data_IF_808965296147
#
_entry.id   IF_808965296147
#
_cell.length_a   1.000
_cell.length_b   1.000
_cell.length_c   1.000
_cell.angle_alpha   90.00
_cell.angle_beta   90.00
_cell.angle_gamma   90.00
#
_symmetry.space_group_name_H-M   'P 1'
#
loop_
_entity.id
_entity.type
_entity.pdbx_description
1 polymer ?
#
# COMPACT_ATOMS: atom_id res chain seq x y z
N UNK A 1 14.48 23.05 -4.40
CA UNK A 1 14.79 21.59 -3.61
C UNK A 1 14.66 20.76 -4.81
N UNK A 2 15.85 19.38 -5.52
CA UNK A 2 15.50 18.86 -5.93
C UNK A 2 14.86 17.17 -5.12
N UNK A 3 13.38 17.02 -5.46
CA UNK A 3 12.67 15.92 -4.61
C UNK A 3 13.55 14.46 -4.73
N UNK A 4 13.45 14.54 -3.55
CA UNK A 4 14.44 12.79 -3.32
C UNK A 4 13.34 11.82 -3.94
N UNK A 5 13.40 10.83 -5.20
CA UNK A 5 12.52 10.27 -5.58
C UNK A 5 12.02 8.75 -4.68
N UNK A 6 12.45 8.75 -3.59
CA UNK A 6 12.21 7.88 -2.96
C UNK A 6 10.59 8.22 -1.71
N UNK A 7 9.72 7.44 -1.93
CA UNK A 7 9.01 7.47 -1.17
C UNK A 7 8.75 7.11 0.05
N UNK A 8 9.07 5.28 -0.21
CA UNK A 8 9.66 4.75 0.63
C UNK A 8 10.01 3.10 0.54
N UNK A 9 8.99 2.19 1.09
CA UNK A 9 9.61 0.80 0.61
C UNK A 9 8.12 0.38 1.51
N UNK A 10 7.44 -0.97 0.51
CA UNK A 10 7.14 -1.87 0.67
C UNK A 10 7.46 -3.11 1.81
N UNK A 11 7.32 -3.24 3.29
CA UNK A 11 7.76 -4.55 3.86
C UNK A 11 6.74 -5.50 3.87
N UNK A 12 7.24 -6.87 3.30
CA UNK A 12 6.24 -8.11 2.91
C UNK A 12 7.12 -9.10 4.42
N UNK A 13 6.22 -9.60 5.07
CA UNK A 13 6.59 -10.51 6.25
C UNK A 13 5.72 -11.63 6.04
N UNK A 14 6.59 -12.54 5.80
CA UNK A 14 6.62 -13.65 5.89
C UNK A 14 6.12 -15.04 7.07
N UNK A 15 5.66 -15.90 7.22
CA UNK A 15 5.07 -16.81 8.25
C UNK A 15 5.10 -15.91 9.31
N UNK A 16 4.03 -14.81 9.29
CA UNK A 16 3.30 -14.16 10.66
C UNK A 16 2.52 -15.07 11.55
N UNK A 17 3.01 -15.07 12.73
CA UNK A 17 2.82 -15.41 13.88
C UNK A 17 2.54 -14.72 15.17
N UNK A 18 1.21 -15.03 15.78
CA UNK A 18 0.65 -14.23 17.26
C UNK A 18 1.58 -14.54 17.89
N UNK A 19 1.95 -13.60 18.75
CA UNK A 19 3.04 -14.43 19.95
C UNK A 19 2.00 -13.23 21.28
N UNK A 20 1.64 -12.81 21.01
CA UNK A 20 0.85 -12.37 22.32
C UNK A 20 -1.01 -11.75 21.78
N UNK A 21 -2.12 -11.78 22.67
CA UNK A 21 -3.34 -10.74 22.29
C UNK A 21 -3.36 -9.63 22.83
N UNK A 22 -4.11 -8.54 22.17
CA UNK A 22 -4.17 -7.49 22.19
C UNK A 22 -3.44 -6.50 23.70
N UNK A 23 -3.21 -5.21 23.98
CA UNK A 23 -3.18 -4.94 25.09
C UNK A 23 -1.82 -5.74 26.15
N UNK A 24 -0.94 -6.73 25.24
CA UNK A 24 -0.34 -7.24 26.13
C UNK A 24 0.93 -6.04 26.14
N UNK A 25 1.61 -5.98 26.85
CA UNK A 25 2.86 -4.64 27.53
C UNK A 25 4.24 -4.55 26.73
N UNK A 26 4.52 -3.90 26.03
CA UNK A 26 6.03 -3.35 25.34
C UNK A 26 6.72 -3.93 25.28
N UNK A 27 6.53 -4.77 26.64
CA UNK A 27 8.23 -5.59 27.30
C UNK A 27 8.29 -6.80 26.05
N UNK A 28 7.27 -7.35 25.40
CA UNK A 28 7.26 -8.46 25.08
C UNK A 28 8.02 -7.80 23.40
N UNK A 29 8.12 -6.73 23.30
CA UNK A 29 8.83 -6.54 21.88
C UNK A 29 10.40 -6.20 22.16
N UNK A 30 10.64 -6.61 23.58
CA UNK A 30 12.36 -6.97 24.24
C UNK A 30 12.72 -7.84 24.42
N UNK A 31 14.30 -8.40 23.93
CA UNK A 31 14.96 -9.34 24.45
C UNK A 31 14.98 -9.50 25.99
N UNK A 32 14.31 -10.29 26.86
CA UNK A 32 14.18 -10.30 28.37
C UNK A 32 15.44 -10.46 29.20
N UNK A 33 16.91 -10.86 28.32
CA UNK A 33 18.03 -10.62 28.59
C UNK A 33 18.95 -9.54 28.49
N UNK A 34 18.43 -8.87 27.60
CA UNK A 34 19.46 -7.54 26.93
C UNK A 34 18.81 -6.24 26.98
N UNK A 35 17.16 -6.51 26.92
CA UNK A 35 16.60 -5.08 26.90
C UNK A 35 15.95 -4.47 25.32
N UNK A 36 16.83 -4.93 24.37
CA UNK A 36 16.90 -4.83 23.28
C UNK A 36 15.62 -4.95 22.46
N UNK A 37 15.03 -4.30 21.93
CA UNK A 37 13.85 -4.60 20.83
C UNK A 37 14.36 -6.12 19.68
N UNK A 38 13.46 -6.75 19.91
CA UNK A 38 13.44 -8.00 18.91
C UNK A 38 12.91 -7.32 17.49
N UNK A 39 14.03 -7.86 16.66
CA UNK A 39 14.09 -7.51 15.49
C UNK A 39 13.03 -8.12 14.25
N UNK A 40 12.54 -9.03 14.66
CA UNK A 40 11.94 -10.00 14.23
C UNK A 40 10.18 -9.75 14.89
N UNK A 41 9.99 -8.24 15.72
CA UNK A 41 8.67 -8.57 16.22
C UNK A 41 7.84 -6.86 15.69
N UNK A 42 7.04 -6.69 15.86
CA UNK A 42 5.89 -6.08 15.37
C UNK A 42 4.59 -5.80 16.35
N UNK A 43 4.29 -4.54 16.92
CA UNK A 43 2.98 -4.23 17.13
C UNK A 43 1.83 -4.01 16.12
N UNK A 44 0.65 -4.44 15.74
CA UNK A 44 -0.33 -4.16 14.97
C UNK A 44 -1.03 -2.58 15.41
N UNK A 45 -0.68 -1.99 14.95
CA UNK A 45 -1.47 -0.47 15.24
C UNK A 45 -2.81 -0.36 14.32
N UNK A 46 -4.01 0.13 14.89
CA UNK A 46 -4.87 0.78 14.97
C UNK A 46 -4.91 1.76 13.32
N UNK A 47 -5.17 1.75 12.03
CA UNK A 47 -5.52 2.31 11.51
C UNK A 47 -7.17 3.65 11.12
N UNK A 48 -6.62 4.65 11.55
CA UNK A 48 -7.79 5.41 11.72
C UNK A 48 -8.83 5.32 10.47
N UNK A 49 -9.79 5.17 11.06
CA UNK A 49 -11.22 5.35 10.06
C UNK A 49 -11.79 3.49 9.39
N UNK A 50 -10.54 2.84 9.28
CA UNK A 50 -10.77 1.68 8.63
C UNK A 50 -10.36 0.44 9.19
N UNK A 51 -10.70 -0.22 10.09
CA UNK A 51 -11.13 -1.61 10.93
C UNK A 51 -10.23 -2.30 10.02
N UNK A 52 -10.91 -3.03 8.64
CA UNK A 52 -11.21 -4.03 7.62
C UNK A 52 -9.45 -4.23 7.49
N UNK A 53 -8.76 -2.90 7.33
CA UNK A 53 -7.03 -3.51 7.12
C UNK A 53 -6.17 -4.49 7.91
N UNK A 54 -6.79 -4.80 9.09
CA UNK A 54 -6.28 -5.72 10.33
C UNK A 54 -6.75 -6.54 10.59
N UNK A 55 -7.87 -7.28 9.59
CA UNK A 55 -8.88 -8.11 9.94
C UNK A 55 -7.55 -9.35 9.74
N UNK A 56 -7.32 -10.25 10.61
CA UNK A 56 -6.71 -11.31 10.48
C UNK A 56 -5.54 -10.81 11.24
N UNK A 57 -5.23 -9.41 11.93
CA UNK A 57 -4.22 -8.96 12.77
C UNK A 57 -4.44 -8.27 13.86
N UNK A 58 -4.53 -9.04 14.80
CA UNK A 58 -5.27 -8.21 16.17
C UNK A 58 -4.96 -6.63 16.43
N UNK A 59 -5.56 -5.96 16.67
CA UNK A 59 -5.40 -4.38 16.76
C UNK A 59 -4.61 -4.44 18.62
N UNK A 60 -3.12 -4.16 18.41
CA UNK A 60 -2.49 -4.12 19.94
C UNK A 60 -1.76 -5.39 20.13
N UNK A 61 -2.30 -6.53 19.70
CA UNK A 61 -1.07 -7.75 19.56
C UNK A 61 0.04 -7.48 18.73
N UNK A 62 1.14 -8.73 19.28
CA UNK A 62 2.51 -8.46 18.74
C UNK A 62 2.44 -9.67 18.35
N UNK A 63 2.74 -9.31 16.94
CA UNK A 63 3.22 -10.81 16.29
C UNK A 63 4.72 -10.79 15.59
N UNK A 64 5.02 -11.93 15.47
CA UNK A 64 6.36 -12.31 14.97
C UNK A 64 6.69 -13.06 13.51
N UNK A 65 7.96 -12.17 12.87
CA UNK A 65 7.73 -13.15 11.67
C UNK A 65 9.17 -13.57 11.41
N UNK A 66 9.23 -14.98 9.94
CA UNK A 66 10.00 -15.60 10.05
C UNK A 66 10.82 -14.77 9.01
N UNK A 67 10.47 -14.29 7.96
CA UNK A 67 11.34 -13.66 7.19
C UNK A 67 10.47 -12.60 6.25
N UNK A 68 11.36 -11.18 6.33
CA UNK A 68 11.11 -10.24 5.57
C UNK A 68 11.69 -9.58 3.94
N UNK A 69 11.05 -8.83 3.19
CA UNK A 69 11.35 -8.51 2.43
C UNK A 69 11.02 -7.19 1.81
N UNK A 70 12.18 -6.31 1.48
CA UNK A 70 11.51 -5.02 1.34
C UNK A 70 11.78 -4.77 -0.45
N UNK A 71 10.76 -3.62 -0.83
CA UNK A 71 10.92 -3.19 -2.07
C UNK A 71 10.98 -1.68 -1.98
N UNK A 72 11.80 -1.14 -2.81
CA UNK A 72 11.76 -0.09 -2.44
C UNK A 72 10.63 0.63 -3.72
N UNK A 73 9.91 1.50 -3.43
CA UNK A 73 8.80 2.61 -3.83
C UNK A 73 9.53 3.81 -4.54
N UNK A 74 10.68 4.01 -5.55
CA UNK A 74 10.74 4.83 -6.02
C UNK A 74 9.58 5.51 -7.05
N UNK A 75 9.74 6.91 -7.00
CA UNK A 75 8.93 7.64 -7.95
C UNK A 75 9.74 8.32 -8.98
N UNK A 76 11.18 8.03 -9.78
CA UNK A 76 11.71 8.98 -10.43
C UNK A 76 10.42 9.36 -11.54
N UNK A 77 10.18 10.29 -11.79
CA UNK A 77 9.32 11.16 -12.88
C UNK A 77 7.96 11.00 -12.66
N UNK A 78 7.38 10.67 -11.55
CA UNK A 78 6.37 10.17 -10.91
C UNK A 78 5.89 8.95 -11.43
N UNK A 79 6.36 7.94 -11.50
CA UNK A 79 5.71 7.06 -11.93
C UNK A 79 4.74 6.04 -11.27
N UNK A 80 4.99 6.19 -9.99
CA UNK A 80 3.89 5.14 -8.58
C UNK A 80 2.86 6.39 -8.26
N UNK A 81 2.85 7.23 -8.69
CA UNK A 81 2.26 8.24 -8.10
C UNK A 81 1.39 8.72 -9.68
N UNK A 82 1.44 8.37 -10.80
CA UNK A 82 0.85 8.61 -11.73
C UNK A 82 0.48 7.13 -12.22
N UNK A 83 1.16 5.98 -11.71
CA UNK A 83 -0.21 4.49 -11.84
C UNK A 83 -1.43 5.15 -10.64
N UNK A 84 -1.05 5.22 -9.65
CA UNK A 84 -2.19 5.23 -8.40
C UNK A 84 -2.99 6.19 -8.76
N UNK A 85 -2.87 7.39 -9.78
CA UNK A 85 -3.60 8.64 -10.33
C UNK A 85 -4.84 7.82 -11.31
N UNK A 86 -3.83 6.76 -12.31
CA UNK A 86 -4.40 6.28 -13.38
C UNK A 86 -5.65 5.85 -12.62
N UNK A 87 -4.79 4.70 -12.23
CA UNK A 87 -5.95 3.53 -11.21
C UNK A 87 -6.83 4.45 -10.95
N UNK A 88 -6.65 4.80 -9.74
CA UNK A 88 -8.09 5.86 -9.28
C UNK A 88 -8.82 6.58 -10.10
N UNK A 89 -8.65 7.07 -10.98
CA UNK A 89 -9.31 7.60 -12.24
C UNK A 89 -9.93 6.24 -13.30
N UNK A 90 -9.21 5.27 -13.66
CA UNK A 90 -9.75 4.31 -14.25
C UNK A 90 -10.93 3.10 -12.96
N UNK A 91 -10.67 3.29 -11.79
CA UNK A 91 -12.01 2.84 -10.80
C UNK A 91 -12.85 3.84 -10.44
N UNK A 92 -13.10 5.30 -10.71
CA UNK A 92 -13.85 5.82 -10.38
C UNK A 92 -13.66 6.06 -8.89
N UNK A 93 -12.35 6.14 -8.18
CA UNK A 93 -12.09 6.38 -6.66
C UNK A 93 -12.62 7.76 -6.59
N UNK A 94 -12.87 8.36 -5.59
CA UNK A 94 -13.28 9.81 -4.89
C UNK A 94 -12.89 9.63 -3.65
N UNK A 95 -11.70 9.68 -3.50
CA UNK A 95 -10.38 10.20 -2.59
C UNK A 95 -11.34 10.97 -1.54
N UNK A 96 -12.10 11.72 -1.48
CA UNK A 96 -12.71 12.94 -0.96
C UNK A 96 -14.06 12.27 0.09
N UNK A 97 -14.40 10.89 -0.73
CA UNK A 97 -15.40 10.31 0.32
C UNK A 97 -14.98 9.70 1.48
N UNK A 98 -15.09 10.09 2.98
CA UNK A 98 -14.66 10.06 4.12
C UNK A 98 -15.31 8.44 4.07
N UNK A 99 -16.17 8.29 4.08
CA UNK A 99 -16.69 6.61 3.72
C UNK A 99 -17.68 6.28 2.60
N UNK A 100 -17.40 5.90 1.92
CA UNK A 100 -18.38 5.66 0.72
C UNK A 100 -19.63 4.92 1.09
N UNK A 101 -20.63 5.18 1.64
CA UNK A 101 -21.47 3.99 1.69
C UNK A 101 -21.86 2.86 0.63
N UNK A 102 -21.76 1.86 1.79
CA UNK A 102 -21.91 0.32 0.92
C UNK A 102 -20.53 -0.14 1.12
N UNK A 103 -20.25 -1.27 -0.01
CA UNK A 103 -18.94 -2.08 0.03
C UNK A 103 -17.62 -1.07 -1.22
N UNK A 104 -16.93 -0.49 -0.16
CA UNK A 104 -15.60 0.08 -0.89
C UNK A 104 -15.04 -0.59 -2.44
N UNK A 105 -15.05 0.91 -2.67
CA UNK A 105 -14.70 0.23 -4.44
C UNK A 105 -13.26 -0.86 -4.81
N UNK A 106 -12.97 -1.36 -6.23
CA UNK A 106 -12.43 -1.58 -6.39
C UNK A 106 -10.70 -0.93 -5.97
N UNK A 107 -9.10 -1.27 -5.45
CA UNK A 107 -8.20 -1.24 -5.01
C UNK A 107 -8.36 -0.15 -4.01
N UNK A 108 -9.67 0.29 -3.21
CA UNK A 108 -9.91 1.11 -1.77
C UNK A 108 -8.95 0.99 -1.07
N UNK A 109 -8.12 -0.19 -0.64
CA UNK A 109 -7.03 -0.46 0.07
C UNK A 109 -5.91 0.52 -0.21
N UNK A 110 -5.55 0.19 -1.46
CA UNK A 110 -4.30 0.42 -1.93
C UNK A 110 -4.25 2.30 -2.54
N UNK A 111 -5.42 2.60 -2.76
CA UNK A 111 -5.26 3.78 -3.19
C UNK A 111 -5.87 4.90 -2.12
N UNK A 112 -6.48 4.11 -1.09
CA UNK A 112 -6.58 5.06 0.41
C UNK A 112 -5.48 5.08 1.14
N UNK A 113 -4.57 3.99 1.53
CA UNK A 113 -3.77 3.30 2.65
C UNK A 113 -2.62 3.16 2.01
N UNK A 114 -2.19 2.74 0.70
CA UNK A 114 -1.04 2.11 0.04
C UNK A 114 0.52 2.53 0.58
N UNK A 115 -0.04 4.31 0.58
CA UNK A 115 1.21 5.19 1.07
C UNK A 115 0.84 5.31 2.39
N UNK A 116 0.23 5.08 2.95
CA UNK A 116 -0.11 5.30 4.54
C UNK A 116 0.53 4.09 5.29
N UNK A 117 1.58 4.42 6.63
CA UNK A 117 2.31 3.20 7.73
C UNK A 117 1.39 2.52 8.37
N UNK A 118 0.15 1.36 7.10
CA UNK A 118 -0.62 0.81 7.33
C UNK A 118 0.07 -0.65 7.15
N UNK A 119 -0.49 -1.86 8.29
CA UNK A 119 -0.72 -3.42 8.10
C UNK A 119 -1.37 -3.26 7.24
N UNK A 120 -1.46 -4.35 6.12
CA UNK A 120 -2.23 -5.10 5.52
C UNK A 120 -2.36 -6.25 6.17
N UNK A 121 -3.13 -7.02 6.44
CA UNK A 121 -3.01 -8.44 6.61
C UNK A 121 -3.25 -9.19 5.40
N UNK A 122 -2.80 -10.54 4.95
CA UNK A 122 -2.74 -11.38 4.26
C UNK A 122 -4.64 -11.20 3.76
N UNK A 123 -5.82 -11.30 4.42
CA UNK A 123 -6.76 -11.09 4.46
C UNK A 123 -7.09 -9.77 3.30
N UNK A 124 -6.83 -8.33 3.23
CA UNK A 124 -6.51 -7.34 2.58
C UNK A 124 -5.75 -7.64 1.36
N UNK A 125 -4.85 -8.48 1.21
CA UNK A 125 -3.49 -8.62 0.17
C UNK A 125 -4.28 -9.23 -0.94
N UNK A 126 -5.31 -10.66 -0.29
CA UNK A 126 -6.54 -11.06 -1.08
C UNK A 126 -7.38 -10.77 -2.18
N UNK A 127 -7.65 -9.54 -1.25
CA UNK A 127 -9.07 -8.99 -1.65
C UNK A 127 -8.22 -8.15 -3.35
N UNK A 128 -6.92 -7.52 -2.69
CA UNK A 128 -6.29 -6.86 -3.73
C UNK A 128 -6.16 -7.62 -4.91
N UNK A 129 -5.96 -8.66 -5.01
CA UNK A 129 -4.90 -9.38 -5.65
C UNK A 129 -6.45 -10.24 -6.38
N UNK A 130 -7.70 -10.24 -5.63
CA UNK A 130 -8.76 -10.33 -6.70
C UNK A 130 -9.47 -9.22 -7.75
N UNK A 131 -9.17 -7.70 -6.70
CA UNK A 131 -9.17 -6.81 -7.77
C UNK A 131 -8.24 -6.54 -9.20
N UNK A 132 -7.28 -7.32 -9.00
CA UNK A 132 -5.86 -7.31 -9.81
C UNK A 132 -6.56 -7.74 -11.29
N UNK A 133 -6.99 -8.99 -10.48
CA UNK A 133 -7.77 -10.20 -11.81
C UNK A 133 -8.82 -9.66 -12.23
N UNK A 134 -9.70 -9.03 -11.61
CA UNK A 134 -10.85 -8.11 -12.31
C UNK A 134 -10.66 -7.40 -13.24
N UNK A 135 -9.74 -6.43 -13.40
CA UNK A 135 -9.32 -5.38 -13.83
C UNK A 135 -8.59 -5.25 -14.62
N UNK A 136 -7.61 -6.34 -14.92
CA UNK A 136 -6.50 -6.58 -16.14
C UNK A 136 -6.75 -6.13 -17.79
N UNK A 137 -7.97 -6.59 -17.81
CA UNK A 137 -8.34 -6.66 -19.25
C UNK A 137 -9.07 -5.16 -19.59
N UNK A 138 -9.01 -4.36 -18.55
CA UNK A 138 -9.54 -3.02 -18.51
C UNK A 138 -7.93 -2.00 -18.93
N UNK A 139 -7.45 -2.00 -17.58
CA UNK A 139 -5.95 -2.02 -17.72
C UNK A 139 -5.41 -2.07 -18.72
N UNK A 140 -5.11 -3.38 -20.05
CA UNK A 140 -4.70 -3.45 -21.25
C UNK A 140 -5.34 -2.82 -21.79
N UNK A 141 -6.82 -2.25 -21.84
CA UNK A 141 -7.49 -1.82 -22.81
C UNK A 141 -7.14 -0.13 -22.91
N UNK A 142 -6.72 0.36 -21.90
CA UNK A 142 -6.13 1.54 -21.93
C UNK A 142 -4.56 2.07 -22.72
N UNK A 143 -4.24 0.63 -23.41
CA UNK A 143 -3.22 0.67 -23.90
C UNK A 143 -1.65 1.07 -23.73
N UNK A 144 -1.58 2.10 -22.32
CA UNK A 144 -0.43 2.57 -21.60
C UNK A 144 0.65 1.74 -21.56
N UNK A 145 1.19 1.21 -21.78
CA UNK A 145 2.57 0.21 -21.32
C UNK A 145 3.15 0.17 -19.68
N UNK A 146 3.70 2.00 -19.59
CA UNK A 146 4.37 2.12 -18.36
C UNK A 146 3.02 1.87 -17.59
N UNK A 147 1.75 2.42 -17.31
CA UNK A 147 0.78 2.02 -16.45
C UNK A 147 0.71 0.52 -16.32
N UNK A 148 0.13 -0.61 -17.25
CA UNK A 148 -0.45 -1.72 -17.23
C UNK A 148 1.57 -2.44 -17.08
N UNK A 149 2.56 -2.10 -17.11
CA UNK A 149 4.05 -2.47 -16.53
C UNK A 149 4.05 -2.33 -14.76
N UNK A 150 3.83 -1.03 -14.32
CA UNK A 150 3.31 -0.97 -13.25
C UNK A 150 2.39 -1.31 -12.02
N UNK A 151 0.96 -2.01 -13.11
CA UNK A 151 0.32 -2.62 -12.22
C UNK A 151 0.56 -3.66 -12.05
N UNK A 152 1.42 -4.51 -12.97
CA UNK A 152 1.87 -6.05 -12.57
C UNK A 152 3.06 -5.87 -11.99
N UNK A 153 3.42 -5.10 -11.61
CA UNK A 153 4.90 -5.03 -10.56
C UNK A 153 4.18 -4.69 -9.44
N UNK A 154 3.23 -4.01 -8.70
CA UNK A 154 2.49 -3.85 -7.73
C UNK A 154 1.26 -5.30 -7.21
N UNK A 155 0.69 -5.95 -8.61
CA UNK A 155 0.19 -7.02 -8.20
C UNK A 155 1.37 -7.95 -7.63
N UNK A 156 2.42 -8.19 -8.48
CA UNK A 156 3.40 -9.26 -7.79
C UNK A 156 4.09 -8.77 -6.62
N UNK A 157 4.17 -7.71 -5.97
CA UNK A 157 4.73 -7.37 -4.38
C UNK A 157 3.54 -7.51 -3.28
N UNK A 158 2.02 -7.20 -3.97
CA UNK A 158 0.55 -8.05 -3.19
C UNK A 158 0.73 -9.36 -2.80
N UNK A 159 0.92 -9.87 -4.35
CA UNK A 159 1.18 -11.54 -4.22
C UNK A 159 2.04 -12.29 -3.14
N UNK A 160 2.89 -11.50 -3.53
CA UNK A 160 4.18 -12.02 -2.33
C UNK A 160 3.99 -11.77 -0.49
N UNK A 161 3.12 -11.56 -0.67
CA UNK A 161 2.16 -10.78 1.02
C UNK A 161 0.96 -11.65 1.24
N UNK A 162 0.31 -12.56 0.17
CA UNK A 162 -0.78 -13.31 0.27
C UNK A 162 -1.04 -14.08 1.67
N UNK A 163 -0.07 -14.27 1.91
CA UNK A 163 0.58 -15.80 3.56
C UNK A 163 0.66 -15.02 4.76
N UNK A 164 0.77 -13.23 4.72
CA UNK A 164 1.49 -12.94 6.35
C UNK A 164 1.13 -11.44 5.95
N UNK A 165 1.93 -10.10 6.18
CA UNK A 165 1.48 -8.97 6.20
C UNK A 165 2.16 -8.24 5.31
N UNK A 166 1.39 -7.05 4.74
CA UNK A 166 2.38 -5.93 4.07
C UNK A 166 1.84 -4.85 4.91
N UNK A 167 3.36 -3.84 4.33
CA UNK A 167 3.51 -2.48 5.46
C UNK A 167 3.97 -1.80 4.70
N UNK A 168 3.67 -0.33 4.96
CA UNK A 168 4.45 0.64 4.51
C UNK A 168 5.39 1.46 5.11
N UNK A 169 6.23 1.07 4.51
CA UNK A 169 7.93 2.31 4.92
C UNK A 169 8.39 2.95 4.79
N UNK A 170 7.54 4.77 4.43
CA UNK A 170 7.99 5.81 4.13
C UNK A 170 7.37 6.67 5.23
N UNK A 171 7.52 8.40 4.65
CA UNK A 171 7.43 9.13 5.29
C UNK A 171 5.36 9.07 5.49
N UNK A 172 5.09 9.55 6.42
CA UNK A 172 3.44 9.19 6.45
C UNK A 172 3.06 10.50 5.72
N UNK A 173 2.12 10.23 4.05
CA UNK A 173 1.26 11.90 3.82
C UNK A 173 0.00 11.75 5.02
N UNK A 174 -0.01 13.09 5.48
CA UNK A 174 -1.04 13.22 6.61
C UNK A 174 -2.42 13.57 5.58
N UNK A 175 -2.52 12.79 4.58
CA UNK A 175 -4.02 13.21 4.42
C UNK A 175 -4.09 11.79 3.41
N UNK A 176 -5.26 11.73 2.85
CA UNK A 176 -5.65 11.08 1.73
C UNK A 176 -5.17 11.62 0.68
N UNK A 177 -4.55 10.58 -0.39
CA UNK A 177 -3.53 11.41 -1.69
C UNK A 177 -4.90 12.03 -2.45
N UNK A 178 -4.72 13.83 -2.81
CA UNK A 178 -5.20 14.59 -3.83
C UNK A 178 -5.05 14.06 -5.41
N UNK A 179 -5.71 13.30 -6.41
CA UNK A 179 -4.53 13.16 -7.60
C UNK A 179 -5.11 13.76 -8.62
N UNK A 180 -6.10 14.89 -8.38
CA UNK A 180 -6.10 16.01 -8.92
C UNK A 180 -4.84 17.07 -9.08
N UNK A 181 -3.84 16.80 -8.55
CA UNK A 181 -2.80 17.75 -8.44
C UNK A 181 -1.71 17.11 -9.88
N UNK A 182 -1.85 15.52 -9.74
CA UNK A 182 -1.03 15.19 -10.12
C UNK A 182 -1.88 14.77 -12.03
N UNK A 183 -2.84 15.22 -11.55
CA UNK A 183 -3.62 14.89 -13.32
C UNK A 183 -3.02 16.01 -14.00
N UNK A 184 -3.05 17.16 -13.72
CA UNK A 184 -2.44 18.54 -14.65
C UNK A 184 -1.45 18.39 -14.76
N UNK A 185 -0.65 17.68 -13.84
CA UNK A 185 1.29 17.23 -14.76
C UNK A 185 1.28 16.28 -15.80
N UNK A 186 0.54 15.03 -15.37
CA UNK A 186 0.42 13.79 -16.39
C UNK A 186 0.05 13.92 -17.33
N UNK A 187 -1.36 14.61 -17.75
CA UNK A 187 -2.27 15.01 -19.11
C UNK A 187 -1.19 16.33 -19.49
N UNK A 188 -0.32 17.09 -19.26
CA UNK A 188 1.15 17.62 -19.88
C UNK A 188 2.08 17.09 -20.60
N UNK A 189 2.45 15.83 -20.45
CA UNK A 189 3.39 15.09 -20.71
C UNK A 189 2.93 13.96 -22.16
N UNK A 190 2.02 14.23 -22.77
CA UNK A 190 1.90 13.93 -24.03
C UNK A 190 1.46 14.56 -25.08
N UNK A 191 2.75 15.61 -25.49
CA UNK A 191 1.90 16.11 -27.32
C UNK A 191 1.56 17.35 -26.99
N UNK A 192 2.42 18.43 -27.51
CA UNK A 192 2.05 19.55 -28.51
C UNK A 192 3.66 19.97 -28.71
N UNK A 193 4.11 19.56 -29.16
CA UNK A 193 6.28 20.18 -30.20
C UNK A 193 5.88 19.34 -31.68
N UNK A 194 4.61 20.31 -32.33
CA UNK A 194 4.51 20.06 -33.13
C UNK A 194 3.72 21.15 -33.85
N UNK A 195 4.14 22.11 -34.53
CA UNK A 195 3.33 23.18 -35.46
C UNK A 195 2.94 24.33 -34.36
N UNK A 196 3.27 25.52 -35.15
CA UNK A 196 3.53 26.43 -36.04
C UNK A 196 4.76 27.61 -35.05
#
# INVERSE_FOLDING_TARGET
>A
MPVQPYLGKYVVFQGVAQETEAWAPDFHLLCPTSGRRLANRMRIEAIPGYERYTKGLEVGAIYSWKTKREEAVIDEGLGFYSFLAKLALLVGHDWRAENPPGRPGPFFELLRYGLQRAHMSSFVARKLLHDFDDWEARVEAVGDSDFLAQYRKTEALIFSARFGALYFDGVPEPEPYDFRRLTGLIFNGCGDDDQI
#
